data_IF_450683177243
#
_entry.id   IF_450683177243
#
_cell.length_a   1.000
_cell.length_b   1.000
_cell.length_c   1.000
_cell.angle_alpha   90.00
_cell.angle_beta   90.00
_cell.angle_gamma   90.00
#
_symmetry.space_group_name_H-M   'P 1'
#
loop_
_entity.id
_entity.type
_entity.pdbx_description
1 polymer ?
#
# COMPACT_ATOMS: atom_id res chain seq x y z
N UNK A 1 -13.29 20.13 -11.55
CA UNK A 1 -12.92 20.36 -9.99
C UNK A 1 -14.23 18.63 -9.72
N UNK A 2 -13.83 17.83 -9.10
CA UNK A 2 -14.19 17.09 -8.71
C UNK A 2 -15.09 17.39 -7.24
N UNK A 3 -16.07 16.98 -6.43
CA UNK A 3 -16.41 16.53 -5.69
C UNK A 3 -16.13 15.43 -5.08
N UNK A 4 -16.27 15.37 -3.11
CA UNK A 4 -16.52 14.12 -2.86
C UNK A 4 -18.16 13.44 -3.49
N UNK A 5 -18.94 14.13 -4.38
CA UNK A 5 -20.38 13.49 -4.54
C UNK A 5 -19.37 12.72 -5.94
N UNK A 6 -19.09 13.25 -6.67
CA UNK A 6 -18.53 12.37 -7.88
C UNK A 6 -17.04 11.32 -7.45
N UNK A 7 -16.63 11.52 -6.81
CA UNK A 7 -15.38 10.76 -6.27
C UNK A 7 -15.89 9.40 -5.64
N UNK A 8 -17.46 9.63 -4.86
CA UNK A 8 -18.40 8.40 -4.44
C UNK A 8 -19.47 8.05 -5.44
N UNK A 9 -19.49 8.71 -6.46
CA UNK A 9 -20.44 8.32 -7.57
C UNK A 9 -19.40 7.37 -8.53
N UNK A 10 -17.87 7.56 -9.16
CA UNK A 10 -17.13 6.78 -9.67
C UNK A 10 -16.62 5.97 -9.33
N UNK A 11 -16.44 5.83 -7.62
CA UNK A 11 -16.06 4.60 -6.83
C UNK A 11 -17.24 3.84 -6.63
N UNK A 12 -18.46 4.08 -6.35
CA UNK A 12 -19.71 3.16 -6.48
C UNK A 12 -20.00 2.71 -7.93
N UNK A 13 -19.89 3.49 -8.82
CA UNK A 13 -20.11 2.77 -10.47
C UNK A 13 -18.95 1.63 -10.66
N UNK A 14 -17.19 1.73 -10.19
CA UNK A 14 -16.47 1.03 -10.33
C UNK A 14 -17.07 -0.64 -9.50
N UNK A 15 -17.22 -0.16 -8.24
CA UNK A 15 -17.85 -1.39 -7.39
C UNK A 15 -19.25 -2.20 -7.66
N UNK A 16 -20.31 -1.23 -8.20
CA UNK A 16 -21.38 -2.52 -8.96
C UNK A 16 -20.76 -3.09 -10.10
N UNK A 17 -20.26 -2.06 -11.21
CA UNK A 17 -19.49 -3.02 -12.36
C UNK A 17 -18.39 -4.08 -11.93
N UNK A 18 -17.64 -4.01 -11.20
CA UNK A 18 -17.05 -5.63 -10.51
C UNK A 18 -18.18 -6.67 -9.87
N UNK A 19 -19.11 -5.93 -9.12
CA UNK A 19 -20.22 -7.02 -8.07
C UNK A 19 -21.46 -7.44 -9.77
N UNK A 20 -21.24 -6.83 -10.48
CA UNK A 20 -21.95 -7.41 -11.45
C UNK A 20 -21.56 -8.76 -12.47
N UNK A 21 -20.13 -8.85 -12.66
CA UNK A 21 -19.09 -9.43 -13.11
C UNK A 21 -18.76 -10.58 -12.16
N UNK A 22 -18.61 -10.07 -10.81
CA UNK A 22 -17.68 -10.73 -10.19
C UNK A 22 -18.04 -10.79 -8.37
N UNK A 23 -19.51 -11.23 -8.42
CA UNK A 23 -19.96 -11.47 -7.07
C UNK A 23 -19.70 -11.21 -6.34
N UNK A 24 -18.47 -12.23 -6.36
CA UNK A 24 -17.59 -12.95 -5.01
C UNK A 24 -16.01 -11.71 -4.57
N UNK A 25 -16.13 -11.11 -5.79
CA UNK A 25 -14.61 -10.33 -5.36
C UNK A 25 -14.62 -9.59 -4.45
N UNK A 26 -13.70 -9.19 -3.69
CA UNK A 26 -13.28 -7.92 -3.11
C UNK A 26 -12.94 -6.53 -3.61
N UNK A 27 -13.93 -5.63 -3.37
CA UNK A 27 -13.69 -4.31 -4.19
C UNK A 27 -12.58 -3.67 -3.17
N UNK A 28 -11.76 -3.50 -3.45
CA UNK A 28 -10.60 -2.68 -2.17
C UNK A 28 -10.52 -0.89 -2.97
N UNK A 29 -10.61 -0.05 -2.15
CA UNK A 29 -10.42 1.50 -2.10
C UNK A 29 -9.19 1.79 -1.70
N UNK A 30 -8.42 1.86 -2.39
CA UNK A 30 -7.06 2.33 -2.28
C UNK A 30 -6.57 3.71 -2.17
N UNK A 31 -5.66 3.89 -0.99
CA UNK A 31 -4.92 5.52 -0.63
C UNK A 31 -3.72 5.20 -0.37
N UNK A 32 -3.11 6.21 -0.30
CA UNK A 32 -1.77 6.61 -0.17
C UNK A 32 -1.63 7.12 0.99
N UNK A 33 -0.19 6.84 1.81
CA UNK A 33 0.70 7.02 3.01
C UNK A 33 -0.26 6.32 4.56
N UNK A 34 0.20 5.02 4.48
CA UNK A 34 -0.77 4.23 5.83
C UNK A 34 -0.21 5.10 6.99
N UNK A 35 0.88 5.63 6.92
CA UNK A 35 1.08 5.87 8.27
C UNK A 35 0.45 7.13 8.62
N UNK A 36 -0.44 8.01 8.09
CA UNK A 36 -0.95 9.35 8.35
C UNK A 36 -2.59 8.15 8.99
N UNK A 37 -3.80 9.75 9.72
CA UNK A 37 -4.46 9.38 9.44
C UNK A 37 -5.76 9.30 8.19
N UNK A 38 -5.99 8.12 8.42
CA UNK A 38 -6.87 8.24 6.98
C UNK A 38 -8.26 8.16 6.76
N UNK A 39 -8.79 8.06 8.19
CA UNK A 39 -10.30 7.29 8.77
C UNK A 39 -11.25 8.51 8.18
N UNK A 40 -10.89 9.87 8.03
CA UNK A 40 -11.21 11.13 7.35
C UNK A 40 -11.54 10.58 6.21
N UNK A 41 -10.79 9.83 5.02
CA UNK A 41 -11.07 9.57 3.65
C UNK A 41 -12.03 8.96 3.83
N UNK A 42 -12.07 7.89 4.22
CA UNK A 42 -12.92 6.59 4.13
C UNK A 42 -14.48 6.79 4.91
N UNK A 43 -14.52 7.67 5.25
CA UNK A 43 -15.67 8.47 6.26
C UNK A 43 -16.29 9.09 5.34
N UNK A 44 -15.53 10.18 4.58
CA UNK A 44 -16.54 10.90 3.57
C UNK A 44 -16.54 10.42 2.90
N UNK A 45 -16.28 9.64 2.07
CA UNK A 45 -16.14 8.93 1.03
C UNK A 45 -17.64 8.04 1.31
N UNK A 46 -17.64 7.26 2.26
CA UNK A 46 -19.25 6.27 2.63
C UNK A 46 -20.03 7.54 2.83
N UNK A 47 -19.98 8.76 3.22
CA UNK A 47 -21.19 9.82 4.08
C UNK A 47 -21.66 10.27 2.50
N UNK A 48 -20.51 10.13 1.45
CA UNK A 48 -21.37 10.58 0.14
C UNK A 48 -21.69 9.35 -0.86
N UNK A 49 -21.52 8.16 -0.06
CA UNK A 49 -22.47 6.96 -0.87
C UNK A 49 -21.26 6.27 -1.58
N UNK A 50 -19.76 6.48 -1.31
CA UNK A 50 -19.29 5.59 -2.13
C UNK A 50 -19.16 3.95 -1.19
N UNK A 51 -18.81 3.19 -1.76
CA UNK A 51 -18.99 1.30 -1.63
C UNK A 51 -17.60 0.97 -1.62
N UNK A 52 -16.89 0.02 -0.84
CA UNK A 52 -15.84 -0.68 -0.77
C UNK A 52 -16.20 -1.87 0.04
N UNK A 53 -15.44 -3.01 -0.34
CA UNK A 53 -15.24 -4.37 0.59
C UNK A 53 -14.13 -4.29 1.37
N UNK A 54 -12.79 -3.44 1.26
CA UNK A 54 -11.92 -3.66 1.72
C UNK A 54 -10.71 -2.40 1.61
N UNK A 55 -10.28 -1.68 2.75
CA UNK A 55 -9.48 -0.53 2.37
C UNK A 55 -7.89 -1.48 2.22
N UNK A 56 -7.62 -0.42 1.14
CA UNK A 56 -6.11 -0.30 0.32
C UNK A 56 -4.97 0.57 1.13
N UNK A 57 -3.95 0.62 1.25
CA UNK A 57 -3.06 1.48 1.67
C UNK A 57 -1.58 1.28 0.86
N UNK A 58 -0.76 2.11 0.47
CA UNK A 58 0.39 2.21 0.15
C UNK A 58 1.43 2.64 1.70
N UNK A 59 2.37 1.73 1.92
CA UNK A 59 3.08 2.00 2.73
C UNK A 59 4.31 1.64 2.00
N UNK A 60 5.35 3.15 2.07
CA UNK A 60 6.88 3.31 1.73
C UNK A 60 7.40 3.91 3.17
N UNK A 61 7.73 2.85 4.08
CA UNK A 61 8.53 3.82 5.46
C UNK A 61 9.95 4.06 5.15
N UNK A 62 10.63 3.95 4.23
CA UNK A 62 11.97 4.75 3.72
C UNK A 62 11.74 5.84 2.87
N UNK A 63 10.65 6.53 2.69
CA UNK A 63 10.46 7.68 2.21
C UNK A 63 10.28 8.92 3.20
N UNK A 64 11.72 9.18 3.84
CA UNK A 64 11.48 10.06 4.90
C UNK A 64 11.35 11.88 4.20
N UNK A 65 11.70 12.04 3.49
CA UNK A 65 11.71 13.00 2.59
C UNK A 65 10.66 13.91 2.53
N UNK A 66 9.13 12.85 3.08
CA UNK A 66 8.23 12.74 2.41
C UNK A 66 7.28 13.14 3.97
N UNK A 67 7.63 12.17 5.12
CA UNK A 67 7.56 12.13 6.21
C UNK A 67 7.91 12.98 7.59
N UNK A 68 9.10 13.29 7.10
CA UNK A 68 10.37 13.96 8.01
C UNK A 68 10.59 12.76 9.10
N UNK A 69 9.69 11.14 9.37
CA UNK A 69 10.03 10.53 10.40
C UNK A 69 11.01 9.38 9.69
N UNK A 70 11.06 8.70 10.90
CA UNK A 70 12.07 7.45 10.37
C UNK A 70 11.45 6.16 10.30
N UNK A 71 11.85 5.05 9.71
CA UNK A 71 11.08 3.99 9.22
C UNK A 71 10.39 3.21 10.11
N UNK A 72 11.16 3.01 11.50
CA UNK A 72 10.51 2.54 12.59
C UNK A 72 9.38 3.50 13.61
N UNK A 73 9.38 4.75 12.89
CA UNK A 73 7.95 5.61 13.47
C UNK A 73 6.86 5.53 12.74
N UNK A 74 7.40 5.13 11.16
CA UNK A 74 6.52 5.25 9.98
C UNK A 74 5.73 4.02 10.10
N UNK A 75 6.48 2.80 10.51
CA UNK A 75 5.62 1.37 10.55
C UNK A 75 5.16 1.34 11.65
N UNK A 76 5.19 2.31 13.04
CA UNK A 76 4.26 2.10 14.27
C UNK A 76 3.18 2.82 13.71
N UNK A 77 2.75 3.81 13.27
CA UNK A 77 2.09 4.69 12.80
C UNK A 77 0.88 3.78 11.86
N UNK A 78 1.95 3.43 10.64
CA UNK A 78 0.69 2.61 10.00
C UNK A 78 0.32 1.47 10.62
N UNK A 79 0.41 0.61 11.21
CA UNK A 79 -0.08 -0.28 12.21
C UNK A 79 -0.80 0.10 12.96
N UNK A 80 -0.66 1.55 13.81
CA UNK A 80 -1.66 2.26 14.49
C UNK A 80 -3.09 2.58 13.40
N UNK A 81 -3.16 2.67 12.63
CA UNK A 81 -3.94 3.43 11.85
C UNK A 81 -4.98 2.32 11.01
N UNK A 82 -4.28 1.05 10.90
CA UNK A 82 -4.81 -0.20 10.14
C UNK A 82 -5.70 -0.78 11.56
N UNK A 83 -5.21 -0.83 12.56
CA UNK A 83 -5.96 -0.77 13.67
C UNK A 83 -7.37 0.06 13.73
N UNK A 84 -7.18 1.37 13.94
CA UNK A 84 -8.23 2.50 13.89
C UNK A 84 -8.97 2.48 12.79
N UNK A 85 -8.68 2.31 11.32
CA UNK A 85 -9.11 1.97 10.25
C UNK A 85 -10.59 1.00 10.36
N UNK A 86 -9.71 -0.21 10.79
CA UNK A 86 -10.46 -1.41 11.31
C UNK A 86 -11.96 -1.26 12.00
N UNK A 87 -11.06 -0.97 13.50
CA UNK A 87 -12.24 -0.77 14.57
C UNK A 87 -13.47 0.47 13.92
N UNK A 88 -12.95 1.36 13.33
CA UNK A 88 -14.01 2.20 12.31
C UNK A 88 -14.96 1.83 11.52
N UNK A 89 -14.26 0.85 10.78
CA UNK A 89 -15.40 0.52 9.16
C UNK A 89 -15.84 -0.86 9.65
N UNK A 90 -15.19 -2.02 10.77
CA UNK A 90 -15.87 -3.36 10.84
C UNK A 90 -15.24 -3.70 9.22
N UNK A 91 -14.33 -3.48 8.71
CA UNK A 91 -14.01 -3.94 7.19
C UNK A 91 -12.29 -4.40 7.22
N UNK A 92 -12.22 -5.16 6.44
CA UNK A 92 -10.93 -5.92 6.26
C UNK A 92 -9.69 -4.83 5.65
N UNK A 93 -8.56 -4.91 5.96
CA UNK A 93 -7.50 -4.24 5.32
C UNK A 93 -6.32 -4.63 4.78
N UNK A 94 -5.76 -4.11 3.84
CA UNK A 94 -5.11 -4.97 2.93
C UNK A 94 -3.67 -3.29 3.08
N UNK A 95 -2.50 -3.88 3.31
CA UNK A 95 -1.13 -3.10 2.33
C UNK A 95 -1.13 -3.54 0.69
N UNK A 96 -1.22 -2.11 0.04
CA UNK A 96 -1.60 -3.24 -1.44
C UNK A 96 -0.64 -2.84 -1.85
N UNK A 97 0.37 -1.61 -1.94
CA UNK A 97 2.08 -1.31 -1.80
C UNK A 97 2.64 -1.35 -0.52
N UNK A 98 3.80 -1.77 -0.48
CA UNK A 98 5.06 -1.44 0.22
C UNK A 98 6.17 -1.36 -0.56
N UNK A 99 7.06 -1.01 -0.80
CA UNK A 99 8.62 -0.55 -0.98
C UNK A 99 9.32 -0.48 0.12
N UNK A 100 10.66 -0.96 -0.34
CA UNK A 100 11.97 -0.43 0.02
C UNK A 100 12.65 -0.43 -0.78
N UNK A 101 13.84 1.03 -0.29
CA UNK A 101 15.53 0.68 -1.02
C UNK A 101 15.85 -0.23 -1.45
N UNK A 102 16.10 -0.71 -2.49
CA UNK A 102 16.98 -1.83 -3.51
C UNK A 102 18.10 -2.34 -2.68
N UNK A 103 18.83 -1.04 -2.41
CA UNK A 103 20.01 -1.25 -1.49
C UNK A 103 19.84 -1.07 -0.22
N UNK A 104 19.00 -0.52 0.57
CA UNK A 104 19.48 -0.58 1.59
C UNK A 104 19.45 -1.47 2.59
N UNK A 105 20.53 -1.09 3.41
CA UNK A 105 20.99 -2.12 4.69
C UNK A 105 20.26 -2.64 5.42
N UNK A 106 19.08 -2.21 6.13
CA UNK A 106 18.06 -2.09 6.73
C UNK A 106 16.82 -2.62 6.29
N UNK A 107 16.61 -2.87 4.97
CA UNK A 107 15.52 -3.06 4.15
C UNK A 107 14.69 -4.06 5.10
N UNK A 108 15.80 -5.39 5.27
CA UNK A 108 15.16 -6.56 5.97
C UNK A 108 14.60 -6.12 6.47
N UNK A 109 15.56 -5.43 8.18
CA UNK A 109 14.60 -5.28 9.40
C UNK A 109 13.03 -4.13 9.19
N UNK A 110 13.33 -3.33 7.91
CA UNK A 110 12.02 -2.46 7.86
C UNK A 110 10.75 -3.17 7.81
N UNK A 111 10.92 -4.15 6.58
CA UNK A 111 9.69 -5.51 6.57
C UNK A 111 9.32 -6.26 7.48
N UNK A 112 10.36 -7.05 7.83
CA UNK A 112 10.01 -7.59 8.98
C UNK A 112 9.74 -6.69 10.44
N UNK A 113 9.95 -5.83 10.88
CA UNK A 113 9.39 -5.17 11.74
C UNK A 113 7.84 -4.52 11.59
N UNK A 114 7.68 -4.44 9.84
CA UNK A 114 6.09 -4.01 9.94
C UNK A 114 5.27 -5.51 9.99
N UNK A 115 6.07 -6.24 9.18
CA UNK A 115 5.12 -7.40 9.37
C UNK A 115 4.87 -7.74 10.80
N UNK A 116 6.00 -7.83 11.63
CA UNK A 116 6.01 -8.36 13.07
C UNK A 116 4.24 -7.73 13.85
N UNK A 117 4.09 -6.20 13.53
CA UNK A 117 3.66 -5.29 14.00
C UNK A 117 1.82 -5.79 13.05
N UNK A 118 1.42 -6.39 11.55
CA UNK A 118 0.11 -6.21 11.81
C UNK A 118 0.15 -8.05 11.31
N UNK A 119 1.15 -9.03 11.36
CA UNK A 119 0.68 -10.13 11.02
C UNK A 119 -0.49 -11.29 11.90
N UNK A 120 -0.48 -10.50 12.89
CA UNK A 120 -1.39 -10.98 14.27
C UNK A 120 -2.45 -10.32 13.89
N UNK A 121 -2.99 -9.43 12.79
CA UNK A 121 -4.07 -9.01 13.13
C UNK A 121 -5.32 -9.40 11.78
N UNK A 122 -6.00 -10.55 12.60
CA UNK A 122 -7.60 -11.16 11.47
C UNK A 122 -7.36 -10.44 10.57
N UNK A 123 -7.57 -9.25 10.54
CA UNK A 123 -8.44 -8.52 9.62
C UNK A 123 -7.60 -8.02 8.49
N UNK A 124 -6.09 -8.15 8.96
CA UNK A 124 -4.90 -8.02 7.92
C UNK A 124 -5.30 -8.61 6.87
N UNK A 125 -5.53 -8.87 5.59
CA UNK A 125 -5.62 -9.82 4.73
C UNK A 125 -4.67 -10.08 3.50
N UNK A 126 -3.36 -9.03 3.74
CA UNK A 126 -1.92 -9.68 3.30
C UNK A 126 -0.97 -8.16 3.01
N UNK A 127 -0.59 -8.00 2.44
CA UNK A 127 1.28 -7.13 1.62
C UNK A 127 1.30 -7.44 0.27
N UNK A 128 1.53 -6.48 -0.36
CA UNK A 128 1.91 -6.85 -2.11
C UNK A 128 2.91 -5.92 -1.98
N UNK A 129 4.00 -6.48 -2.80
CA UNK A 129 5.25 -5.90 -3.01
C UNK A 129 5.00 -4.98 -3.80
N UNK A 130 5.50 -3.70 -4.13
CA UNK A 130 5.40 -2.99 -5.66
C UNK A 130 6.47 -2.93 -6.26
N UNK A 131 6.01 -3.22 -7.44
CA UNK A 131 6.89 -3.56 -8.75
C UNK A 131 8.14 -4.27 -8.20
N UNK A 132 8.22 -5.42 -7.73
CA UNK A 132 9.47 -5.56 -7.09
C UNK A 132 10.45 -6.38 -7.75
N UNK A 133 10.20 -6.42 -9.12
CA UNK A 133 10.92 -6.51 -10.19
C UNK A 133 12.17 -5.81 -10.84
N UNK A 134 11.75 -4.45 -10.17
CA UNK A 134 12.30 -3.19 -10.56
C UNK A 134 13.78 -3.66 -9.69
N UNK A 135 15.14 -2.77 -10.48
CA UNK A 135 16.20 -2.96 -9.65
C UNK A 135 16.65 -1.65 -9.93
N UNK A 136 17.61 -0.90 -9.17
CA UNK A 136 18.26 0.54 -9.07
C UNK A 136 18.23 1.01 -10.47
N UNK A 137 19.40 0.50 -11.32
CA UNK A 137 19.44 0.98 -12.29
C UNK A 137 18.16 0.66 -13.75
N UNK A 138 16.97 -0.33 -13.34
CA UNK A 138 16.06 -0.27 -14.47
C UNK A 138 15.65 1.06 -15.25
N UNK A 139 15.16 1.41 -16.05
CA UNK A 139 14.92 2.62 -16.94
C UNK A 139 15.28 1.95 -18.18
N UNK A 140 13.72 1.54 -18.77
CA UNK A 140 13.60 1.25 -20.25
C UNK A 140 13.55 2.30 -21.07
N UNK A 141 13.94 2.22 -22.26
CA UNK A 141 14.37 3.49 -23.17
C UNK A 141 13.47 4.09 -23.26
N UNK A 142 12.10 3.65 -23.46
CA UNK A 142 10.79 4.03 -23.28
C UNK A 142 10.34 5.27 -22.14
N UNK A 143 10.86 5.08 -20.87
CA UNK A 143 10.78 5.83 -19.86
C UNK A 143 11.42 7.34 -20.09
N UNK A 144 12.75 6.71 -20.45
CA UNK A 144 13.98 7.71 -20.33
C UNK A 144 12.80 9.33 -20.91
N UNK A 145 12.20 9.57 -21.77
CA UNK A 145 11.61 11.04 -22.27
C UNK A 145 10.77 11.24 -21.35
N UNK A 146 9.71 10.41 -20.94
CA UNK A 146 8.75 10.77 -19.72
C UNK A 146 9.65 11.00 -18.58
N UNK A 147 10.69 10.87 -18.09
CA UNK A 147 11.69 11.13 -16.67
C UNK A 147 10.77 10.22 -15.83
N UNK A 148 10.63 8.89 -16.14
CA UNK A 148 10.00 7.94 -15.31
C UNK A 148 11.31 6.67 -15.35
N UNK A 149 11.38 6.30 -14.03
CA UNK A 149 12.68 5.16 -13.82
C UNK A 149 11.75 4.45 -12.29
N UNK A 150 12.88 3.69 -11.65
CA UNK A 150 12.77 2.77 -10.97
C UNK A 150 11.73 3.07 -9.41
N UNK A 151 12.73 4.62 -9.29
CA UNK A 151 11.98 5.04 -7.72
C UNK A 151 13.05 4.29 -6.79
N UNK A 152 13.97 3.66 -7.12
CA UNK A 152 14.75 2.71 -6.85
C UNK A 152 14.31 1.96 -5.65
N UNK A 153 13.24 1.55 -5.41
CA UNK A 153 12.31 1.05 -4.59
C UNK A 153 12.03 -0.57 -5.18
N UNK A 154 13.16 -0.72 -6.03
CA UNK A 154 13.06 -2.49 -6.21
C UNK A 154 13.94 -3.62 -5.15
N UNK A 155 12.76 -4.59 -5.47
CA UNK A 155 13.35 -5.99 -4.64
C UNK A 155 13.97 -7.37 -5.26
N UNK A 156 14.65 -6.89 -6.26
CA UNK A 156 15.50 -7.49 -7.35
C UNK A 156 17.04 -7.00 -7.31
N UNK A 157 17.94 -7.61 -7.65
CA UNK A 157 19.44 -7.24 -7.99
C UNK A 157 19.03 -7.31 -9.89
N UNK A 158 20.20 -6.36 -10.48
CA UNK A 158 20.33 -6.32 -12.04
C UNK A 158 20.16 -8.11 -12.59
N UNK A 159 20.70 -8.62 -11.89
CA UNK A 159 21.02 -10.17 -12.33
C UNK A 159 19.71 -11.23 -12.44
N UNK A 160 18.58 -10.47 -11.65
CA UNK A 160 17.38 -11.11 -11.68
C UNK A 160 17.21 -11.66 -9.93
N UNK A 161 17.99 -11.76 -9.15
CA UNK A 161 17.55 -12.36 -7.97
C UNK A 161 16.76 -11.50 -6.74
N UNK A 162 15.96 -11.82 -6.48
CA UNK A 162 14.98 -11.41 -5.29
C UNK A 162 16.40 -10.94 -3.93
N UNK A 163 16.20 -10.01 -3.33
CA UNK A 163 16.60 -9.35 -2.35
C UNK A 163 16.15 -10.28 -0.80
N UNK A 164 16.95 -9.76 0.10
CA UNK A 164 16.34 -10.38 1.36
C UNK A 164 15.14 -9.79 2.01
N UNK A 165 15.27 -8.77 1.52
CA UNK A 165 13.75 -7.76 2.50
C UNK A 165 12.37 -8.85 1.75
N UNK A 166 12.39 -8.67 0.64
CA UNK A 166 11.12 -9.42 -0.65
C UNK A 166 10.80 -11.01 -0.20
N UNK A 167 12.19 -11.47 0.78
CA UNK A 167 11.73 -12.80 0.86
C UNK A 167 11.20 -12.77 2.55
N UNK A 168 11.67 -11.75 3.25
CA UNK A 168 10.32 -11.69 4.58
C UNK A 168 8.75 -11.43 4.67
N UNK A 169 8.57 -11.32 3.17
CA UNK A 169 7.19 -11.55 3.07
C UNK A 169 6.49 -12.86 3.19
N UNK A 170 7.47 -14.02 2.97
CA UNK A 170 6.64 -15.04 2.77
C UNK A 170 7.51 -16.19 3.50
N UNK A 171 8.25 -15.40 4.88
CA UNK A 171 9.13 -16.42 5.51
C UNK A 171 7.87 -16.26 6.87
N UNK A 172 7.62 -17.49 6.99
CA UNK A 172 6.79 -17.24 8.44
C UNK A 172 7.61 -17.74 9.50
#
# INVERSE_FOLDING_TARGET
>A
PGGWANDAQLTTAGYDACKAMFPDAMVIVHIDNAYMDNNWFYRTLLQNGGKFDMIGLSHYPMMKQWSGKDWLEMNQLAAQNIIQLHDEFQCPVMVVEIGTYADALDAVDVIADFRRRVDTLEYMKGIFYWEPQVYGGWRPQEYIPLGWGSYHMGAFTAEGQPNDALKMLWKR
#
